data_IF_646022185155
#
_entry.id   IF_646022185155
#
_cell.length_a   1.000
_cell.length_b   1.000
_cell.length_c   1.000
_cell.angle_alpha   90.00
_cell.angle_beta   90.00
_cell.angle_gamma   90.00
#
_symmetry.space_group_name_H-M   'P 1'
#
loop_
_entity.id
_entity.type
_entity.pdbx_description
1 polymer ?
#
# COMPACT_ATOMS: atom_id res chain seq x y z
N UNK A 1 15.27 -19.53 -13.41
CA UNK A 1 15.16 -19.98 -12.00
C UNK A 1 13.99 -18.99 -11.67
N UNK A 2 12.29 -18.94 -11.43
CA UNK A 2 11.25 -18.00 -11.61
C UNK A 2 11.11 -18.19 -10.36
N UNK A 3 10.30 -16.78 -9.55
CA UNK A 3 9.83 -16.25 -8.45
C UNK A 3 8.22 -16.16 -8.27
N UNK A 4 7.36 -17.31 -8.35
CA UNK A 4 5.91 -17.01 -8.69
C UNK A 4 5.09 -16.42 -7.42
N UNK A 5 4.52 -15.24 -7.28
CA UNK A 5 3.78 -14.58 -6.95
C UNK A 5 2.25 -14.87 -7.32
N UNK A 6 1.23 -15.37 -6.41
CA UNK A 6 0.04 -15.90 -7.34
C UNK A 6 -0.60 -14.41 -7.12
N UNK A 7 -1.10 -13.70 -8.49
CA UNK A 7 -2.12 -12.76 -8.63
C UNK A 7 -3.65 -13.72 -8.25
N UNK A 8 -4.10 -12.50 -7.91
CA UNK A 8 -5.92 -12.75 -7.23
C UNK A 8 -6.81 -11.91 -8.64
N UNK A 9 -7.58 -11.98 -9.56
CA UNK A 9 -8.02 -11.20 -10.44
C UNK A 9 -10.10 -11.09 -9.99
N UNK A 10 -9.94 -9.92 -9.72
CA UNK A 10 -11.41 -9.61 -9.44
C UNK A 10 -11.15 -8.68 -10.52
N UNK A 11 -11.35 -6.84 -10.01
CA UNK A 11 -11.89 -6.10 -11.52
C UNK A 11 -10.50 -5.85 -12.20
N UNK A 12 -9.16 -6.40 -11.21
CA UNK A 12 -7.99 -5.78 -11.54
C UNK A 12 -6.98 -7.10 -11.24
N UNK A 13 -5.64 -7.63 -11.44
CA UNK A 13 -4.65 -8.70 -11.49
C UNK A 13 -4.21 -7.62 -9.95
N UNK A 14 -4.73 -8.42 -9.05
CA UNK A 14 -3.88 -8.04 -7.42
C UNK A 14 -3.45 -9.12 -6.58
N UNK A 15 -2.57 -8.45 -5.42
CA UNK A 15 -1.34 -9.16 -5.07
C UNK A 15 -1.66 -8.72 -3.35
N UNK A 16 -1.59 -9.78 -2.78
CA UNK A 16 -1.63 -9.72 -1.08
C UNK A 16 -0.45 -9.42 -0.66
N UNK A 17 -0.44 -8.75 -0.32
CA UNK A 17 0.87 -7.61 0.52
C UNK A 17 0.83 -7.50 2.23
N UNK A 18 2.25 -7.43 2.82
CA UNK A 18 2.23 -6.84 4.14
C UNK A 18 2.82 -5.73 4.17
N UNK A 19 2.64 -4.55 5.43
CA UNK A 19 3.49 -3.43 5.34
C UNK A 19 3.12 -3.60 6.99
N UNK A 20 4.72 -3.28 7.69
CA UNK A 20 4.61 -3.22 8.98
C UNK A 20 5.00 -4.06 9.84
N UNK A 21 5.47 -4.14 10.96
CA UNK A 21 5.56 -4.84 11.81
C UNK A 21 4.95 -4.97 13.01
N UNK A 22 4.52 -5.70 13.46
CA UNK A 22 3.80 -7.04 12.77
C UNK A 22 2.91 -6.21 10.98
N UNK A 23 3.04 -7.14 10.26
CA UNK A 23 2.83 -6.98 8.97
C UNK A 23 0.91 -7.05 8.97
N UNK A 24 0.69 -5.95 8.66
CA UNK A 24 -0.69 -5.64 8.73
C UNK A 24 -0.71 -5.42 6.69
N UNK A 25 -2.12 -6.71 6.55
CA UNK A 25 -2.58 -7.36 5.05
C UNK A 25 -3.15 -6.15 4.36
N UNK A 26 -3.00 -6.21 2.72
CA UNK A 26 -3.35 -5.78 2.18
C UNK A 26 -3.16 -6.60 0.94
N UNK A 27 -5.07 -6.39 -0.10
CA UNK A 27 -4.99 -6.41 -1.21
C UNK A 27 -4.99 -5.23 -2.08
N UNK A 28 -3.97 -5.67 -3.15
CA UNK A 28 -3.09 -4.53 -3.81
C UNK A 28 -3.07 -4.88 -5.17
N UNK A 29 -3.73 -3.87 -5.89
CA UNK A 29 -4.13 -3.82 -7.66
C UNK A 29 -2.65 -3.94 -8.02
N UNK A 30 -2.02 -4.11 -8.78
CA UNK A 30 -0.64 -5.05 -9.56
C UNK A 30 -1.18 -3.50 -10.64
N UNK A 31 0.06 -2.38 -10.69
CA UNK A 31 -0.25 -1.38 -11.71
C UNK A 31 1.42 -1.57 -12.27
N UNK A 32 1.74 -1.44 -13.31
CA UNK A 32 2.62 -1.68 -14.21
C UNK A 32 3.14 -0.12 -15.07
N UNK A 33 1.87 0.44 -14.90
CA UNK A 33 2.26 1.80 -15.45
C UNK A 33 2.64 2.94 -14.37
N UNK A 34 2.71 2.91 -13.01
CA UNK A 34 3.05 3.64 -11.92
C UNK A 34 4.37 2.85 -11.24
N UNK A 35 5.25 3.81 -10.93
CA UNK A 35 6.70 3.32 -10.16
C UNK A 35 5.98 3.29 -8.54
N UNK A 36 4.86 3.99 -8.23
CA UNK A 36 4.57 4.47 -6.60
C UNK A 36 3.53 3.43 -6.03
N UNK A 37 3.41 3.21 -4.39
CA UNK A 37 3.12 2.69 -4.10
C UNK A 37 2.01 3.25 -2.84
N UNK A 38 1.14 2.97 -2.67
CA UNK A 38 -0.05 3.42 -1.61
C UNK A 38 -1.43 2.91 -1.10
N UNK A 39 -1.41 3.20 0.15
CA UNK A 39 -2.27 2.31 0.59
C UNK A 39 -3.43 3.49 1.55
N UNK A 40 -4.71 3.22 1.88
CA UNK A 40 -5.25 4.11 2.73
C UNK A 40 -4.67 4.28 4.26
N UNK A 41 -4.69 5.52 4.16
CA UNK A 41 -4.47 5.58 6.05
C UNK A 41 -5.49 5.85 6.92
N UNK A 42 -5.35 5.74 8.08
CA UNK A 42 -6.33 5.44 9.20
C UNK A 42 -7.02 6.77 9.62
N UNK A 43 -6.27 7.65 9.26
CA UNK A 43 -6.38 8.90 8.83
C UNK A 43 -8.06 9.29 7.90
N UNK A 44 -8.31 8.42 6.83
CA UNK A 44 -9.10 8.73 5.97
C UNK A 44 -9.96 8.30 6.31
N UNK A 45 -10.39 7.30 7.69
CA UNK A 45 -11.71 5.66 7.48
C UNK A 45 -12.81 6.72 7.56
N UNK A 46 -12.74 7.90 8.33
CA UNK A 46 -14.25 8.13 8.17
C UNK A 46 -14.64 9.09 6.78
N UNK A 47 -14.39 8.63 5.36
CA UNK A 47 -14.67 9.29 4.75
C UNK A 47 -15.53 8.08 3.66
N UNK A 48 -16.37 8.56 3.43
CA UNK A 48 -17.32 7.00 2.58
C UNK A 48 -16.68 6.67 1.39
N UNK A 49 -16.32 7.02 1.24
CA UNK A 49 -15.42 6.23 -0.05
C UNK A 49 -14.19 5.21 -0.05
N UNK A 50 -14.05 5.30 1.13
CA UNK A 50 -12.69 4.36 2.00
C UNK A 50 -13.95 3.50 2.65
N UNK A 51 -15.39 3.08 2.65
CA UNK A 51 -16.14 2.04 3.46
C UNK A 51 -16.00 0.53 2.84
N UNK A 52 -15.02 -0.07 4.11
CA UNK A 52 -14.41 -1.90 3.58
C UNK A 52 -13.27 -1.81 2.64
N UNK A 53 -12.34 -0.46 2.75
CA UNK A 53 -10.95 -0.39 2.69
C UNK A 53 -10.10 -1.18 3.82
N UNK A 54 -9.01 -1.75 3.45
CA UNK A 54 -8.27 -2.36 4.33
C UNK A 54 -7.38 -0.79 4.95
N UNK A 55 -6.88 0.10 5.93
CA UNK A 55 -6.34 0.93 6.39
C UNK A 55 -4.84 0.32 7.29
N UNK A 56 -4.04 1.16 6.42
CA UNK A 56 -2.40 1.44 7.56
C UNK A 56 -2.80 2.00 8.59
N UNK A 57 -2.04 2.12 9.70
CA UNK A 57 -1.95 2.44 10.97
C UNK A 57 -0.27 2.08 11.29
N UNK A 58 0.69 3.88 10.47
CA UNK A 58 1.93 4.02 11.17
C UNK A 58 2.14 3.66 12.75
N UNK A 59 1.26 4.02 13.71
CA UNK A 59 1.50 3.99 14.91
C UNK A 59 1.36 2.21 15.21
N UNK A 60 0.95 1.45 14.48
CA UNK A 60 1.25 0.06 15.02
C UNK A 60 1.94 -1.01 14.97
N UNK A 61 2.85 -0.16 13.96
CA UNK A 61 3.68 -0.74 13.42
C UNK A 61 5.29 0.11 13.81
N UNK A 62 6.19 -1.03 14.50
CA UNK A 62 7.68 -0.59 14.92
C UNK A 62 8.54 -0.27 14.24
N UNK A 63 8.42 -0.58 12.44
CA UNK A 63 9.20 0.07 11.89
C UNK A 63 8.83 0.62 10.89
N UNK A 64 7.96 1.66 11.39
CA UNK A 64 7.16 2.58 10.45
C UNK A 64 8.68 4.27 10.25
N UNK A 65 8.70 4.73 9.52
CA UNK A 65 8.85 5.50 9.85
C UNK A 65 8.88 6.56 8.64
N UNK A 66 8.37 7.96 8.65
CA UNK A 66 7.84 9.13 7.60
C UNK A 66 8.86 10.55 8.40
N UNK A 67 8.74 11.35 6.92
CA UNK A 67 9.80 12.26 6.82
C UNK A 67 8.71 13.59 6.80
N UNK A 68 7.17 13.16 6.50
CA UNK A 68 6.39 13.77 7.00
C UNK A 68 6.02 14.60 5.54
N UNK A 69 6.81 14.35 4.50
CA UNK A 69 7.02 14.90 3.13
C UNK A 69 5.37 14.97 2.31
N UNK A 70 4.41 15.64 1.88
CA UNK A 70 3.14 15.22 1.44
C UNK A 70 3.67 15.11 -0.70
N UNK A 71 3.03 13.87 -0.81
CA UNK A 71 3.36 13.66 -2.44
C UNK A 71 1.82 14.06 -2.88
N UNK A 72 1.87 13.84 -3.99
CA UNK A 72 0.55 14.19 -4.46
C UNK A 72 0.96 12.96 -6.11
N UNK A 73 0.14 12.39 -6.22
CA UNK A 73 0.28 10.96 -7.68
C UNK A 73 -0.80 11.48 -8.15
N UNK A 74 -0.06 11.74 -9.31
CA UNK A 74 -1.76 11.78 -10.95
C UNK A 74 -1.30 10.09 -10.84
N UNK A 75 -2.30 9.45 -11.29
CA UNK A 75 -2.83 8.19 -11.25
C UNK A 75 -3.51 7.71 -12.98
N UNK A 76 -4.07 8.79 -12.88
CA UNK A 76 -5.12 8.53 -14.04
C UNK A 76 -5.31 10.46 -14.64
N UNK A 77 -5.95 10.77 -16.00
CA UNK A 77 -5.79 12.14 -16.06
C UNK A 77 -6.81 13.09 -15.61
N UNK A 78 -7.62 12.55 -14.41
CA UNK A 78 -8.74 13.05 -13.31
C UNK A 78 -8.13 12.71 -12.18
N UNK A 79 -7.29 11.80 -11.60
CA UNK A 79 -7.76 10.99 -10.69
C UNK A 79 -6.05 11.07 -9.74
N UNK A 80 -6.24 11.78 -8.69
CA UNK A 80 -5.11 12.32 -7.81
C UNK A 80 -4.91 11.36 -6.73
N UNK A 81 -4.06 11.11 -5.87
CA UNK A 81 -4.46 10.53 -4.75
C UNK A 81 -2.76 10.98 -3.71
N UNK A 82 -3.11 12.16 -3.19
CA UNK A 82 -2.61 13.10 -1.99
C UNK A 82 -2.04 12.40 -0.48
N UNK A 83 -1.16 11.93 0.29
CA UNK A 83 -0.43 11.47 1.25
C UNK A 83 0.45 11.93 1.56
N UNK A 84 0.92 11.37 2.78
CA UNK A 84 2.54 11.57 3.08
C UNK A 84 3.49 10.49 3.18
N UNK A 85 4.98 10.78 2.84
CA UNK A 85 5.68 9.99 1.81
C UNK A 85 6.21 9.10 3.75
N UNK A 86 6.14 7.66 3.03
CA UNK A 86 6.76 6.59 4.63
C UNK A 86 7.34 5.23 3.90
N UNK A 87 8.18 5.01 4.61
CA UNK A 87 8.68 4.08 4.79
C UNK A 87 8.65 2.93 6.17
N UNK A 88 8.27 2.25 5.25
CA UNK A 88 8.22 0.46 6.16
C UNK A 88 8.37 -0.50 5.76
N UNK A 89 8.69 -1.39 6.39
CA UNK A 89 8.76 -2.94 6.22
C UNK A 89 7.62 -3.54 5.28
N UNK A 90 8.32 -3.89 4.16
CA UNK A 90 6.91 -4.48 2.81
C UNK A 90 7.57 -5.80 2.49
N UNK A 91 5.74 -6.78 2.76
CA UNK A 91 6.30 -8.36 2.69
C UNK A 91 5.31 -8.60 1.52
N UNK A 92 6.35 -9.29 0.31
CA UNK A 92 5.27 -9.90 -0.83
C UNK A 92 5.59 -11.35 -0.48
N UNK A 93 4.58 -12.24 -0.24
CA UNK A 93 4.78 -14.03 -0.54
C UNK A 93 6.25 -14.45 1.00
N UNK A 94 7.18 -14.53 -0.03
CA UNK A 94 7.82 -15.37 1.11
C UNK A 94 9.23 -13.97 1.17
N UNK A 95 9.03 -12.52 0.38
CA UNK A 95 10.02 -11.73 0.43
C UNK A 95 9.72 -10.80 1.46
N UNK A 96 11.07 -10.35 2.59
CA UNK A 96 10.85 -9.26 3.26
C UNK A 96 12.08 -8.27 2.68
N UNK A 97 11.06 -7.23 2.48
CA UNK A 97 11.77 -6.30 1.51
C UNK A 97 11.43 -4.66 2.91
N UNK A 98 12.95 -4.67 3.34
CA UNK A 98 13.79 -3.34 4.25
C UNK A 98 14.66 -2.67 3.78
N UNK A 99 15.07 -1.38 3.46
CA UNK A 99 15.78 -0.56 3.35
C UNK A 99 16.36 0.04 4.54
#
# INVERSE_FOLDING_TARGET
MFFKQPLKFDLAYAVDIGIGTPPKRFRMKVDISSPDTYVDDVAQSEKTTCAGHSFYDGQDSSTFHTNGTHLEVEIEPRLNVSGIAAKDVFHLGPFRISD
#
